data_IF_523994604502
#
_entry.id   IF_523994604502
#
_cell.length_a   1.000
_cell.length_b   1.000
_cell.length_c   1.000
_cell.angle_alpha   90.00
_cell.angle_beta   90.00
_cell.angle_gamma   90.00
#
_symmetry.space_group_name_H-M   'P 1'
#
loop_
_entity.id
_entity.type
_entity.pdbx_description
1 polymer ?
#
# COMPACT_ATOMS: atom_id res chain seq x y z
N UNK A 1 11.85 15.67 -3.32
CA UNK A 1 10.98 15.71 -3.07
C UNK A 1 10.03 15.72 -1.69
N UNK A 2 8.84 15.89 -1.63
CA UNK A 2 8.18 15.91 -0.74
C UNK A 2 7.95 14.52 -0.06
N UNK A 3 8.17 13.97 0.98
CA UNK A 3 7.50 12.71 1.80
C UNK A 3 6.68 13.08 2.49
N UNK A 4 5.70 12.01 2.41
CA UNK A 4 4.40 12.01 3.13
C UNK A 4 4.46 11.07 4.26
N UNK A 5 3.51 10.85 5.07
CA UNK A 5 2.99 9.68 5.62
C UNK A 5 2.13 9.03 4.92
N UNK A 6 2.21 8.12 5.04
CA UNK A 6 1.36 7.00 3.89
C UNK A 6 0.65 5.62 4.15
N UNK A 7 -0.39 6.09 4.60
CA UNK A 7 -1.52 5.08 5.19
C UNK A 7 -2.35 3.70 4.27
N UNK A 8 -1.67 2.60 4.35
CA UNK A 8 -2.62 1.76 2.97
C UNK A 8 -3.78 0.99 3.73
N UNK A 9 -5.17 1.24 3.06
CA UNK A 9 -6.52 0.97 3.12
C UNK A 9 -6.18 -0.44 2.52
N UNK A 10 -7.23 -1.49 3.03
CA UNK A 10 -7.20 -3.24 2.55
C UNK A 10 -8.62 -3.66 2.79
N UNK A 11 -9.29 -3.97 1.67
CA UNK A 11 -10.52 -4.46 2.10
C UNK A 11 -11.46 -3.20 1.96
N UNK A 12 -11.81 -2.93 3.06
CA UNK A 12 -12.67 -1.56 3.26
C UNK A 12 -11.56 -0.31 3.32
N UNK A 13 -12.79 0.88 3.64
CA UNK A 13 -12.06 1.88 4.43
C UNK A 13 -12.17 1.90 6.00
N UNK A 14 -12.00 0.59 6.63
CA UNK A 14 -12.42 0.41 8.20
C UNK A 14 -10.62 0.16 8.70
N UNK A 15 -9.99 -0.87 7.53
CA UNK A 15 -8.72 -1.50 7.86
C UNK A 15 -7.10 -1.03 7.04
N UNK A 16 -6.31 -0.81 7.80
CA UNK A 16 -4.96 -0.50 7.38
C UNK A 16 -3.83 -1.73 7.82
N UNK A 17 -3.05 -1.92 6.39
CA UNK A 17 -2.36 -2.72 7.01
C UNK A 17 -1.02 -2.38 7.67
N UNK A 18 -0.44 -3.49 8.74
CA UNK A 18 -0.18 -3.37 10.02
C UNK A 18 1.43 -3.93 10.40
N UNK A 19 1.16 -4.76 9.26
CA UNK A 19 3.15 -5.44 9.35
C UNK A 19 3.83 -4.28 8.33
N UNK A 20 5.44 -4.88 7.96
CA UNK A 20 6.38 -4.06 7.59
C UNK A 20 6.22 -3.98 6.19
N UNK A 21 5.49 -4.88 5.28
CA UNK A 21 5.58 -4.82 4.15
C UNK A 21 5.01 -3.39 3.50
N UNK A 22 3.78 -3.27 4.12
CA UNK A 22 3.21 -1.44 4.10
C UNK A 22 4.79 -0.45 4.83
N UNK A 23 4.47 0.64 3.66
CA UNK A 23 5.93 1.20 3.81
C UNK A 23 5.00 2.44 4.53
N UNK A 24 5.64 3.43 5.69
CA UNK A 24 4.84 4.23 6.15
C UNK A 24 4.83 5.42 5.75
N UNK A 25 5.50 5.61 5.03
CA UNK A 25 6.24 7.02 4.15
C UNK A 25 6.48 6.77 2.77
N UNK A 26 5.86 7.79 1.92
CA UNK A 26 6.24 7.59 0.51
C UNK A 26 6.24 8.97 -0.08
N UNK A 27 7.28 8.81 -1.48
CA UNK A 27 7.39 10.07 -2.12
C UNK A 27 6.60 10.33 -3.22
N UNK A 28 6.01 11.61 -2.93
CA UNK A 28 4.47 11.98 -3.88
C UNK A 28 4.64 13.35 -4.44
N UNK A 29 5.32 13.99 -4.38
CA UNK A 29 5.87 15.20 -4.78
C UNK A 29 7.20 15.23 -5.26
N UNK A 30 7.53 15.64 -6.60
CA UNK A 30 8.85 15.58 -7.58
C UNK A 30 9.06 17.21 -7.71
N UNK A 31 9.92 17.82 -7.95
CA UNK A 31 10.39 19.03 -8.96
C UNK A 31 10.15 18.42 -10.59
N UNK A 32 9.76 19.02 -11.39
CA UNK A 32 9.18 19.12 -12.39
C UNK A 32 10.93 19.03 -13.30
N UNK A 33 11.63 17.81 -12.97
CA UNK A 33 13.26 17.39 -13.27
C UNK A 33 13.13 16.06 -14.26
N UNK A 34 13.14 16.13 -15.25
CA UNK A 34 13.60 15.48 -16.45
C UNK A 34 14.17 13.86 -16.07
N UNK A 35 15.40 14.30 -15.11
CA UNK A 35 15.95 12.91 -15.08
C UNK A 35 15.91 12.51 -13.75
N UNK A 36 14.39 12.94 -13.15
CA UNK A 36 13.62 12.02 -12.15
C UNK A 36 12.40 11.16 -12.63
N UNK A 37 12.69 9.77 -12.51
CA UNK A 37 11.21 8.65 -12.83
C UNK A 37 11.17 7.71 -11.69
N UNK A 38 9.97 6.91 -11.86
CA UNK A 38 9.69 5.92 -11.15
C UNK A 38 10.04 5.18 -11.20
N UNK A 39 10.18 4.68 -9.42
CA UNK A 39 11.01 3.24 -9.53
C UNK A 39 10.01 2.38 -9.17
N UNK A 40 10.49 1.15 -9.45
CA UNK A 40 9.18 -0.44 -9.59
C UNK A 40 8.15 0.08 -9.08
N UNK A 41 7.30 0.33 -10.33
CA UNK A 41 5.68 0.89 -10.21
C UNK A 41 5.37 2.07 -9.38
N UNK A 42 6.11 2.66 -9.16
CA UNK A 42 5.90 4.03 -8.41
C UNK A 42 5.83 3.64 -6.34
N UNK A 43 7.01 2.79 -6.27
CA UNK A 43 7.39 2.44 -5.37
C UNK A 43 8.80 3.99 -5.20
N UNK A 44 8.13 5.01 -5.22
CA UNK A 44 8.82 6.16 -4.81
C UNK A 44 9.40 6.77 -6.54
N UNK A 45 10.45 7.49 -6.21
CA UNK A 45 11.13 8.00 -7.55
C UNK A 45 12.82 7.73 -7.03
N UNK A 46 13.43 7.81 -8.38
CA UNK A 46 15.13 8.25 -8.29
C UNK A 46 15.22 9.30 -9.24
N UNK A 47 16.52 9.68 -9.13
CA UNK A 47 17.44 10.66 -10.19
C UNK A 47 18.66 9.98 -10.30
N UNK A 48 19.14 9.64 -11.35
CA UNK A 48 20.42 8.69 -11.72
C UNK A 48 20.61 7.47 -10.80
N UNK A 49 19.59 6.80 -10.88
CA UNK A 49 19.72 5.61 -10.14
C UNK A 49 20.06 5.57 -8.79
N UNK A 50 19.66 6.67 -8.22
CA UNK A 50 19.85 7.22 -6.73
C UNK A 50 18.37 7.75 -6.07
N UNK A 51 18.34 7.27 -4.59
CA UNK A 51 17.01 7.50 -3.92
C UNK A 51 17.17 8.94 -3.91
N UNK A 52 15.94 9.88 -3.77
CA UNK A 52 15.94 11.37 -3.49
C UNK A 52 16.39 11.82 -2.20
N UNK A 53 16.91 13.05 -2.31
CA UNK A 53 16.67 13.59 -1.10
C UNK A 53 15.58 14.48 -0.88
N UNK A 54 14.73 13.98 0.06
CA UNK A 54 13.12 14.53 0.29
C UNK A 54 13.20 15.50 1.50
N UNK A 55 12.35 16.28 1.82
CA UNK A 55 11.27 16.94 2.91
C UNK A 55 10.47 16.40 3.46
N UNK A 56 10.60 15.99 5.10
CA UNK A 56 9.40 15.23 5.65
C UNK A 56 8.09 16.21 5.05
N UNK A 57 6.87 16.09 5.08
CA UNK A 57 6.12 17.04 5.53
C UNK A 57 4.37 16.53 6.38
N UNK A 58 3.87 17.32 7.06
CA UNK A 58 3.03 17.05 8.16
C UNK A 58 1.81 16.57 7.33
N UNK A 59 2.00 16.02 6.66
CA UNK A 59 0.67 15.68 5.64
C UNK A 59 0.41 14.26 5.55
N UNK A 60 -0.50 13.23 5.40
CA UNK A 60 -0.96 12.44 5.53
C UNK A 60 -1.67 11.81 3.98
N UNK A 61 -1.29 10.87 3.41
CA UNK A 61 -2.07 10.16 2.28
C UNK A 61 -2.28 9.05 3.06
N UNK A 62 -3.98 8.66 2.39
CA UNK A 62 -4.61 7.68 2.60
C UNK A 62 -4.71 6.76 1.31
N UNK A 63 -3.96 6.10 1.20
CA UNK A 63 -3.55 5.13 0.08
C UNK A 63 -4.71 3.74 0.15
N UNK A 64 -5.95 4.11 -1.28
CA UNK A 64 -7.17 3.12 -1.10
C UNK A 64 -6.57 1.97 -2.44
N UNK A 65 -5.77 1.64 -2.27
CA UNK A 65 -5.02 0.52 -3.53
C UNK A 65 -5.89 -0.96 -3.95
N UNK A 66 -6.05 -1.02 -2.28
CA UNK A 66 -6.67 -2.60 -2.34
C UNK A 66 -7.59 -2.53 -1.54
N UNK A 67 -8.58 -1.28 -1.72
CA UNK A 67 -10.17 -0.98 -1.40
C UNK A 67 -11.01 -1.07 -2.39
N UNK A 68 -11.58 -1.85 -2.81
CA UNK A 68 -12.67 -2.17 -4.07
C UNK A 68 -13.23 -3.47 -3.57
N UNK A 69 -14.60 -3.21 -4.05
CA UNK A 69 -15.09 -4.53 -4.51
C UNK A 69 -14.45 -5.88 -4.91
N UNK A 70 -14.74 -7.12 -4.22
CA UNK A 70 -14.13 -8.13 -4.83
C UNK A 70 -14.26 -8.65 -5.94
N UNK A 71 -15.35 -8.13 -6.66
CA UNK A 71 -15.59 -8.92 -8.32
C UNK A 71 -14.70 -7.42 -9.14
N UNK A 72 -14.33 -6.02 -8.90
CA UNK A 72 -13.60 -5.14 -9.34
C UNK A 72 -12.20 -5.89 -8.88
N UNK A 73 -11.75 -6.04 -8.04
CA UNK A 73 -9.99 -6.16 -7.64
C UNK A 73 -10.24 -7.46 -8.35
N UNK A 74 -10.43 -8.69 -8.53
CA UNK A 74 -10.07 -9.68 -9.22
C UNK A 74 -9.93 -9.02 -10.41
N UNK A 75 -11.08 -8.57 -11.20
CA UNK A 75 -11.06 -8.16 -12.78
C UNK A 75 -9.65 -6.71 -12.95
N UNK A 76 -9.45 -6.32 -11.55
CA UNK A 76 -8.57 -5.50 -12.37
C UNK A 76 -6.91 -6.13 -11.82
N UNK A 77 -6.84 -7.61 -11.34
CA UNK A 77 -5.79 -8.28 -11.29
C UNK A 77 -5.45 -8.87 -12.30
N UNK A 78 -6.60 -9.62 -12.29
CA UNK A 78 -6.32 -10.17 -14.23
C UNK A 78 -6.11 -9.22 -15.33
N UNK A 79 -6.15 -7.57 -15.32
CA UNK A 79 -6.36 -7.05 -16.14
C UNK A 79 -5.01 -6.35 -15.99
N UNK A 80 -4.13 -5.79 -14.89
CA UNK A 80 -3.40 -5.82 -14.82
C UNK A 80 -1.86 -6.49 -14.74
N UNK A 81 -1.72 -7.64 -14.59
CA UNK A 81 -0.88 -8.68 -14.69
C UNK A 81 -0.91 -8.83 -16.55
N UNK A 82 -1.94 -8.45 -17.40
CA UNK A 82 -1.63 -8.87 -18.68
C UNK A 82 -0.71 -7.49 -19.10
N UNK A 83 -0.47 -6.70 -18.52
CA UNK A 83 0.43 -5.22 -18.85
C UNK A 83 1.93 -5.95 -18.51
N UNK A 84 2.19 -6.87 -18.25
CA UNK A 84 3.84 -7.33 -18.09
C UNK A 84 3.78 -8.82 -18.09
N UNK A 85 2.78 -9.37 -18.43
CA UNK A 85 3.02 -10.76 -18.73
C UNK A 85 2.05 -11.84 -19.58
N UNK A 86 2.30 -12.27 -20.67
CA UNK A 86 1.56 -13.33 -21.55
C UNK A 86 0.11 -13.49 -20.56
N UNK A 87 -0.57 -14.29 -21.24
CA UNK A 87 -2.08 -14.72 -21.42
C UNK A 87 -2.10 -16.27 -20.62
N UNK A 88 -0.77 -16.74 -21.08
CA UNK A 88 -0.44 -18.62 -20.53
C UNK A 88 0.11 -18.31 -19.04
N UNK A 89 0.77 -17.06 -18.62
CA UNK A 89 1.59 -17.15 -17.22
C UNK A 89 0.15 -16.44 -16.78
N UNK A 90 -0.63 -15.49 -17.18
CA UNK A 90 -1.52 -14.80 -15.99
C UNK A 90 -2.89 -16.18 -15.67
N UNK A 91 -2.91 -16.85 -16.78
CA UNK A 91 -3.76 -18.00 -16.54
C UNK A 91 -3.68 -19.27 -15.62
N UNK A 92 -2.06 -18.96 -15.92
CA UNK A 92 -1.78 -19.97 -14.74
C UNK A 92 -0.94 -19.50 -12.89
N UNK A 93 -1.33 -17.88 -12.98
CA UNK A 93 -0.51 -17.54 -12.03
C UNK A 93 -1.80 -16.57 -11.14
N UNK A 94 -2.80 -16.07 -12.04
CA UNK A 94 -4.25 -15.73 -11.49
C UNK A 94 -5.24 -16.64 -11.04
N UNK A 95 -6.07 -16.22 -9.94
CA UNK A 95 -6.94 -17.88 -9.96
C UNK A 95 -8.09 -16.79 -11.19
N UNK A 96 -8.71 -18.09 -11.41
CA UNK A 96 -10.10 -17.44 -12.06
C UNK A 96 -11.29 -18.12 -11.41
N UNK A 97 -11.58 -16.82 -10.43
CA UNK A 97 -12.05 -16.48 -9.51
C UNK A 97 -13.12 -15.36 -9.79
N UNK A 98 -14.80 -15.55 -9.23
CA UNK A 98 -15.37 -14.50 -9.45
C UNK A 98 -15.15 -13.53 -8.85
N UNK A 99 -14.84 -13.74 -7.41
CA UNK A 99 -14.17 -12.82 -6.47
C UNK A 99 -12.95 -12.81 -5.90
N UNK A 100 -12.43 -11.78 -5.61
CA UNK A 100 -10.52 -11.90 -4.95
C UNK A 100 -10.83 -11.80 -3.65
N UNK A 101 -9.77 -12.56 -3.64
CA UNK A 101 -9.89 -13.61 -1.82
C UNK A 101 -8.97 -12.55 -0.92
N UNK A 102 -9.91 -11.83 -0.15
CA UNK A 102 -9.10 -10.93 0.95
C UNK A 102 -8.24 -11.69 1.47
N UNK A 103 -8.84 -12.32 2.12
CA UNK A 103 -8.40 -13.44 3.52
C UNK A 103 -6.43 -13.59 3.72
N UNK A 104 -6.01 -13.34 2.36
CA UNK A 104 -4.44 -13.57 2.03
C UNK A 104 -3.92 -12.40 2.69
N UNK A 105 -4.39 -12.15 4.14
CA UNK A 105 -3.55 -10.86 4.41
C UNK A 105 -2.71 -11.45 6.13
N UNK A 106 -1.72 -11.02 6.06
CA UNK A 106 -1.00 -11.09 7.14
C UNK A 106 -1.10 -10.57 8.43
N UNK A 107 -1.40 -8.99 8.68
CA UNK A 107 -1.74 -7.89 9.21
C UNK A 107 -2.17 -6.97 9.48
N UNK A 108 -3.74 -6.63 9.96
CA UNK A 108 -4.67 -5.66 9.68
C UNK A 108 -4.61 -4.82 10.93
N UNK A 109 -4.95 -3.40 11.16
CA UNK A 109 -5.31 -3.14 12.19
C UNK A 109 -6.91 -2.27 12.11
N UNK A 110 -7.40 -2.00 12.89
CA UNK A 110 -8.91 -0.60 12.74
C UNK A 110 -8.12 0.31 12.56
N UNK A 111 -8.79 1.30 11.21
CA UNK A 111 -8.77 2.74 11.41
C UNK A 111 -9.61 3.21 12.24
N UNK A 112 -9.56 3.83 13.33
CA UNK A 112 -10.19 4.85 13.95
C UNK A 112 -10.30 6.26 13.64
N UNK A 113 -9.50 6.51 12.78
CA UNK A 113 -9.48 7.83 11.98
C UNK A 113 -10.57 9.04 11.56
N UNK A 114 -10.61 9.75 11.24
CA UNK A 114 -11.20 10.31 9.62
C UNK A 114 -10.62 10.43 8.55
N UNK A 115 -11.74 9.44 7.66
CA UNK A 115 -11.45 10.06 6.50
C UNK A 115 -11.15 11.88 5.48
N UNK A 116 -10.91 11.79 4.21
CA UNK A 116 -10.65 13.26 4.21
C UNK A 116 -12.02 13.27 3.84
N UNK A 117 -13.04 14.46 4.14
CA UNK A 117 -14.14 15.14 3.36
C UNK A 117 -14.87 14.78 2.31
N UNK A 118 -13.95 14.84 1.10
CA UNK A 118 -13.94 13.93 -0.32
C UNK A 118 -14.18 12.87 -0.47
N UNK A 119 -13.87 11.84 0.50
CA UNK A 119 -14.28 10.51 0.28
C UNK A 119 -15.65 10.09 1.05
N UNK A 120 -15.97 10.73 1.71
CA UNK A 120 -17.06 10.35 2.54
C UNK A 120 -18.14 9.91 1.73
N UNK A 121 -18.85 10.85 0.28
CA UNK A 121 -19.96 10.27 0.00
C UNK A 121 -19.76 8.98 -1.02
N UNK A 122 -18.32 8.82 -0.88
CA UNK A 122 -17.88 7.21 -1.75
C UNK A 122 -17.58 6.51 -0.70
N UNK A 123 -17.50 6.29 0.72
CA UNK A 123 -17.20 5.60 1.85
C UNK A 123 -19.23 5.25 1.79
N UNK A 124 -20.12 6.37 2.20
CA UNK A 124 -21.29 5.97 2.21
C UNK A 124 -22.06 5.50 1.52
N UNK A 125 -21.71 5.53 -0.16
CA UNK A 125 -21.91 4.70 -1.06
C UNK A 125 -21.83 3.10 -1.32
N UNK A 126 -21.13 2.72 -0.71
CA UNK A 126 -20.31 1.09 -0.07
C UNK A 126 -20.89 0.26 -0.02
N UNK A 127 -21.54 -0.94 -1.11
CA UNK A 127 -22.37 -1.97 -0.96
C UNK A 127 -21.56 -2.98 -0.68
N UNK A 128 -20.33 -3.90 -0.58
CA UNK A 128 -19.75 -4.98 -0.35
C UNK A 128 -19.12 -4.99 1.24
N UNK A 129 -19.22 -5.70 1.79
CA UNK A 129 -18.51 -5.91 3.30
C UNK A 129 -17.10 -6.50 3.32
N UNK A 130 -16.27 -6.40 3.97
CA UNK A 130 -14.94 -6.67 4.33
C UNK A 130 -14.86 -6.70 5.25
N UNK A 131 -15.12 -7.77 6.48
CA UNK A 131 -14.38 -8.14 7.85
C UNK A 131 -13.57 -8.76 8.04
N UNK A 132 -12.57 -8.28 8.97
CA UNK A 132 -11.05 -9.21 9.01
C UNK A 132 -11.17 -9.03 10.88
N UNK A 133 -11.31 -10.60 11.08
CA UNK A 133 -11.00 -10.94 12.25
C UNK A 133 -9.19 -10.34 12.41
N UNK A 134 -9.20 -9.39 13.12
CA UNK A 134 -7.82 -9.46 13.63
C UNK A 134 -7.04 -9.87 14.41
N UNK A 135 -7.65 -10.94 14.87
CA UNK A 135 -6.65 -12.44 16.20
C UNK A 135 -6.51 -13.36 15.39
N UNK A 136 -6.58 -13.43 13.81
CA UNK A 136 -5.51 -14.35 12.39
C UNK A 136 -4.80 -13.50 12.43
N UNK A 137 -4.38 -11.95 12.77
CA UNK A 137 -3.22 -11.35 12.44
C UNK A 137 -1.61 -12.34 12.49
N UNK A 138 -1.21 -12.83 11.73
CA UNK A 138 0.06 -13.41 11.78
C UNK A 138 0.92 -12.43 11.57
N UNK A 139 2.39 -12.58 12.21
CA UNK A 139 3.59 -11.45 12.26
C UNK A 139 4.82 -12.32 11.74
N UNK A 140 5.53 -12.62 10.65
CA UNK A 140 6.28 -13.36 10.49
C UNK A 140 7.50 -13.15 11.74
N UNK A 141 8.34 -13.74 11.95
CA UNK A 141 9.38 -13.16 13.48
C UNK A 141 10.20 -12.30 12.74
N UNK A 142 10.59 -11.98 11.58
CA UNK A 142 11.65 -11.19 10.87
C UNK A 142 10.76 -9.33 11.40
N UNK A 143 9.44 -9.42 10.80
CA UNK A 143 8.70 -8.47 11.21
C UNK A 143 8.76 -7.83 12.46
N UNK A 144 8.40 -9.02 13.83
CA UNK A 144 8.40 -8.95 15.23
C UNK A 144 9.54 -8.48 15.66
N UNK A 145 10.46 -9.13 15.07
CA UNK A 145 11.94 -8.38 15.26
C UNK A 145 12.15 -7.06 14.83
N UNK A 146 11.87 -6.61 13.62
CA UNK A 146 11.87 -5.23 12.91
C UNK A 146 10.71 -4.30 13.87
N UNK A 147 9.78 -4.60 14.52
CA UNK A 147 8.97 -3.71 15.64
C UNK A 147 9.48 -3.41 16.74
N UNK A 148 10.06 -4.85 16.98
CA UNK A 148 11.42 -4.58 18.19
C UNK A 148 12.06 -3.27 18.09
N UNK A 149 13.14 -3.09 16.91
CA UNK A 149 14.19 -2.91 16.86
C UNK A 149 13.71 -0.73 16.74
N UNK A 150 12.38 -1.00 15.95
CA UNK A 150 11.68 0.37 15.80
C UNK A 150 11.58 1.05 17.19
N UNK A 151 11.19 0.44 17.82
CA UNK A 151 10.47 0.61 19.72
C UNK A 151 11.88 1.31 20.18
N UNK A 152 12.88 0.54 19.72
CA UNK A 152 14.35 1.20 20.31
C UNK A 152 15.26 2.41 19.39
N UNK A 153 14.18 3.07 17.98
CA UNK A 153 14.53 4.23 17.30
C UNK A 153 15.28 3.75 15.96
N UNK A 154 15.50 2.38 15.52
CA UNK A 154 15.92 1.45 14.63
C UNK A 154 14.55 1.34 13.22
N UNK A 155 14.68 2.08 12.48
CA UNK A 155 13.48 2.59 11.34
C UNK A 155 14.25 1.14 10.28
N UNK A 156 13.73 -0.11 10.73
CA UNK A 156 14.45 -1.38 9.82
C UNK A 156 13.56 -1.77 8.57
N UNK A 157 12.71 -0.74 7.79
CA UNK A 157 12.14 -1.07 6.76
C UNK A 157 12.28 -0.72 5.42
N UNK A 158 11.65 -1.09 4.23
CA UNK A 158 11.98 -0.34 2.81
C UNK A 158 12.13 1.00 2.64
N UNK A 159 13.37 1.49 2.16
CA UNK A 159 13.10 3.38 2.11
C UNK A 159 13.53 3.30 1.15
N UNK A 160 13.06 4.05 0.22
CA UNK A 160 13.67 4.92 -1.48
C UNK A 160 14.04 6.08 -1.52
N UNK A 161 14.42 6.87 -0.37
CA UNK A 161 14.76 8.57 -0.26
C UNK A 161 15.83 8.37 0.71
N UNK A 162 15.96 9.56 0.71
CA UNK A 162 17.36 10.13 1.34
C UNK A 162 17.00 11.23 2.33
N UNK A 163 16.37 11.59 3.80
CA UNK A 163 15.81 12.86 4.62
C UNK A 163 16.55 13.83 4.77
N UNK A 164 16.25 14.66 4.53
CA UNK A 164 16.93 16.15 4.35
C UNK A 164 16.30 17.25 5.49
#
# INVERSE_FOLDING_TARGET
GLLFNYRHFYGSYDYVGASKRWYKREVRVVRNDKNIYSFRDAQGFQKEDRPLRVKPVEATIHHYGWVKDPRIMQRKQEEFNKLWHDDKWVAKNIPKASEFDYSEIDSLMRFDGKHPIVMQDRIARVNWKFDHDLTLNTLSVKDRLKKTLEKLGIEAGYKNYKII
#
